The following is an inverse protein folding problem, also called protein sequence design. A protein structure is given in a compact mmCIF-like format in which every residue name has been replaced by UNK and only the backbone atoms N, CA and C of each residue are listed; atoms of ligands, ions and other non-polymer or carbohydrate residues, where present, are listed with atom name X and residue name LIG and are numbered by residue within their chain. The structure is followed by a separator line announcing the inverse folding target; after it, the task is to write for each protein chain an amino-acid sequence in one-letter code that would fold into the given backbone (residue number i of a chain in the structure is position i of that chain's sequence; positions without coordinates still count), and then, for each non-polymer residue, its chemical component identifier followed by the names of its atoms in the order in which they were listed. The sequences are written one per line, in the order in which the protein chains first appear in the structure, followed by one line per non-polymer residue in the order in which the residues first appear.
data_IF_663442548247
#
_entry.id   IF_663442548247
#
_cell.length_a   1.000
_cell.length_b   1.000
_cell.length_c   1.000
_cell.angle_alpha   90.00
_cell.angle_beta   90.00
_cell.angle_gamma   90.00
#
_symmetry.space_group_name_H-M   'P 1'
#
loop_
_entity.id
_entity.type
_entity.pdbx_description
1 polymer ?
#
# COMPACT_ATOMS: atom_id res chain seq x y z
N UNK A 1 11.80 -40.09 23.32
CA UNK A 1 11.05 -39.10 22.40
C UNK A 1 11.95 -39.08 21.67
N UNK A 2 11.86 -38.73 20.32
CA UNK A 2 12.53 -38.23 19.12
C UNK A 2 12.56 -36.99 19.03
N UNK A 3 13.77 -36.14 19.07
CA UNK A 3 13.36 -34.60 18.76
C UNK A 3 12.72 -34.18 17.47
N UNK A 4 11.88 -33.29 17.26
CA UNK A 4 11.33 -32.76 16.10
C UNK A 4 12.21 -31.78 16.09
N UNK A 5 12.80 -31.67 14.61
CA UNK A 5 13.97 -30.49 13.95
C UNK A 5 12.97 -29.11 14.23
N UNK A 6 13.22 -28.24 15.15
CA UNK A 6 13.04 -27.11 14.60
C UNK A 6 13.41 -26.37 13.97
N UNK A 7 12.34 -25.98 12.64
CA UNK A 7 12.69 -25.56 11.14
C UNK A 7 12.80 -24.20 11.74
N UNK A 8 13.74 -23.64 11.69
CA UNK A 8 14.28 -22.37 12.21
C UNK A 8 13.74 -21.81 10.95
N UNK A 9 12.83 -21.12 10.76
CA UNK A 9 12.11 -20.16 9.41
C UNK A 9 13.33 -19.44 9.91
N UNK A 10 14.25 -19.09 8.99
CA UNK A 10 14.80 -17.81 8.85
C UNK A 10 14.36 -16.99 9.45
N UNK A 11 14.59 -15.69 10.25
CA UNK A 11 13.82 -14.72 10.15
C UNK A 11 14.62 -13.87 9.36
N UNK A 12 14.07 -13.92 8.13
CA UNK A 12 13.34 -13.12 7.06
C UNK A 12 13.43 -11.24 7.79
N UNK A 13 14.23 -11.25 9.01
CA UNK A 13 13.89 -9.42 9.19
C UNK A 13 14.39 -9.14 7.58
N UNK A 14 12.88 -8.72 6.81
CA UNK A 14 12.62 -8.12 5.67
C UNK A 14 13.64 -6.45 5.96
N UNK A 15 14.49 -6.53 5.29
CA UNK A 15 15.52 -5.37 5.24
C UNK A 15 14.69 -4.44 4.16
N UNK A 16 13.52 -3.91 4.71
CA UNK A 16 12.82 -3.12 4.18
C UNK A 16 13.47 -1.89 4.73
N UNK A 17 14.06 -1.07 3.66
CA UNK A 17 14.93 0.18 3.96
C UNK A 17 14.34 0.97 4.49
N UNK A 18 14.53 1.59 5.61
CA UNK A 18 13.78 2.34 6.39
C UNK A 18 13.78 3.39 5.93
N UNK A 19 12.16 3.75 6.12
CA UNK A 19 11.30 4.66 5.25
C UNK A 19 11.88 6.27 5.77
N UNK A 20 13.04 7.09 5.61
CA UNK A 20 13.20 7.96 5.94
C UNK A 20 12.44 9.17 4.97
N UNK A 21 12.57 10.11 5.17
CA UNK A 21 11.87 11.44 4.97
C UNK A 21 12.81 11.74 3.49
N UNK A 22 13.68 11.37 3.41
CA UNK A 22 14.66 11.99 2.68
C UNK A 22 14.34 10.84 1.49
N UNK A 23 13.92 9.67 1.64
CA UNK A 23 13.89 8.40 0.59
C UNK A 23 12.22 8.97 -0.09
N UNK A 24 11.16 9.58 0.70
CA UNK A 24 9.66 9.80 0.09
C UNK A 24 10.60 10.86 -0.32
N UNK A 25 10.91 12.02 -0.49
CA UNK A 25 11.17 13.09 -1.20
C UNK A 25 11.82 12.77 -2.87
N UNK A 26 12.90 11.41 -2.65
CA UNK A 26 13.37 11.30 -4.17
C UNK A 26 12.20 10.23 -4.61
N UNK A 27 10.78 10.08 -3.77
CA UNK A 27 10.02 9.35 -4.65
C UNK A 27 9.16 9.63 -5.96
N UNK A 28 9.61 8.73 -6.50
CA UNK A 28 8.42 8.95 -7.99
C UNK A 28 7.31 7.83 -8.24
N UNK A 29 6.25 8.97 -8.19
CA UNK A 29 5.06 8.06 -8.93
C UNK A 29 5.02 7.47 -10.04
N UNK A 30 4.84 5.88 -9.81
CA UNK A 30 4.48 4.68 -10.60
C UNK A 30 3.44 4.69 -11.46
N UNK A 31 2.91 4.21 -12.54
CA UNK A 31 1.45 3.04 -12.97
C UNK A 31 1.89 2.60 -13.67
N UNK A 32 1.54 0.90 -13.66
CA UNK A 32 2.53 0.00 -14.23
C UNK A 32 4.03 -0.05 -14.77
N UNK A 33 4.68 0.58 -13.52
CA UNK A 33 6.32 0.26 -13.70
C UNK A 33 6.87 1.45 -14.30
N UNK A 34 6.09 2.57 -14.74
CA UNK A 34 6.58 3.49 -15.46
C UNK A 34 6.25 4.59 -14.43
N UNK A 35 7.11 5.71 -14.55
CA UNK A 35 7.41 7.30 -14.20
C UNK A 35 6.13 7.58 -14.72
N UNK A 36 5.85 8.48 -13.63
CA UNK A 36 4.53 9.57 -14.46
C UNK A 36 4.41 10.76 -13.47
N UNK A 37 3.68 11.83 -13.76
CA UNK A 37 3.44 13.18 -13.41
C UNK A 37 2.24 13.03 -12.12
N UNK A 38 1.69 13.83 -11.20
CA UNK A 38 1.11 13.46 -10.43
C UNK A 38 -0.19 13.83 -10.82
N UNK A 39 -0.66 14.56 -11.84
CA UNK A 39 -2.26 14.39 -12.42
C UNK A 39 -2.56 13.14 -13.33
N UNK A 40 -1.77 12.40 -13.49
CA UNK A 40 -1.69 10.99 -14.40
C UNK A 40 -1.73 10.08 -13.87
N UNK A 41 -0.65 10.05 -12.72
CA UNK A 41 -1.50 9.30 -10.94
C UNK A 41 -2.59 9.51 -10.69
N UNK A 42 -3.07 10.49 -10.05
CA UNK A 42 -4.36 10.32 -10.11
C UNK A 42 -5.25 10.22 -10.81
N UNK A 43 -5.51 10.37 -12.33
CA UNK A 43 -6.33 10.15 -12.86
C UNK A 43 -6.56 8.56 -13.16
N UNK A 44 -5.54 7.87 -13.18
CA UNK A 44 -5.18 6.36 -12.95
C UNK A 44 -5.43 5.80 -11.69
N UNK A 45 -5.45 6.32 -10.69
CA UNK A 45 -5.76 5.74 -9.14
C UNK A 45 -7.53 6.25 -9.19
N UNK A 46 -8.22 7.33 -9.86
CA UNK A 46 -9.44 7.38 -10.00
C UNK A 46 -9.88 6.23 -11.05
N UNK A 47 -9.19 5.82 -11.78
CA UNK A 47 -9.75 5.21 -12.74
C UNK A 47 -9.62 3.56 -11.96
N UNK A 48 -8.93 2.91 -11.02
CA UNK A 48 -8.75 2.08 -10.64
C UNK A 48 -9.23 1.82 -9.04
N UNK A 49 -9.93 3.26 -8.60
CA UNK A 49 -11.09 2.94 -7.63
C UNK A 49 -12.08 3.00 -7.92
N UNK A 50 -12.10 2.88 -9.37
CA UNK A 50 -13.68 2.97 -9.93
C UNK A 50 -14.17 3.97 -9.87
N UNK A 51 -15.04 4.34 -11.18
CA UNK A 51 -16.30 5.67 -10.32
C UNK A 51 -17.07 5.53 -9.05
N UNK A 52 -17.00 6.67 -8.03
CA UNK A 52 -17.17 6.48 -6.92
C UNK A 52 -19.01 5.64 -7.32
N UNK A 53 -19.90 4.14 -7.15
CA UNK A 53 -20.48 4.12 -7.25
C UNK A 53 -21.32 4.93 -6.53
N UNK A 54 -22.47 6.08 -6.60
CA UNK A 54 -23.16 6.57 -6.18
C UNK A 54 -23.83 5.15 -5.21
N UNK A 55 -23.40 4.99 -4.05
CA UNK A 55 -23.61 4.03 -2.82
C UNK A 55 -23.73 5.61 -1.75
N UNK A 56 -24.58 6.26 -1.86
CA UNK A 56 -25.12 7.27 -0.61
C UNK A 56 -24.78 5.99 0.80
N UNK A 57 -23.47 6.13 0.96
CA UNK A 57 -23.30 5.89 2.50
C UNK A 57 -23.57 6.69 3.24
N UNK A 58 -25.15 6.77 3.56
CA UNK A 58 -25.19 7.25 4.23
C UNK A 58 -24.44 6.71 6.04
N UNK A 59 -23.64 7.33 6.50
CA UNK A 59 -23.11 7.18 7.95
C UNK A 59 -23.97 7.76 8.64
N UNK A 60 -24.82 6.29 9.48
CA UNK A 60 -25.84 6.76 9.83
C UNK A 60 -25.12 6.35 11.49
N UNK A 61 -24.26 7.74 12.06
CA UNK A 61 -23.89 7.75 13.25
C UNK A 61 -24.96 7.33 14.38
N UNK A 62 -24.85 5.89 14.99
CA UNK A 62 -25.91 5.47 16.23
C UNK A 62 -24.91 6.02 16.87
N UNK A 63 -25.65 6.84 18.29
CA UNK A 63 -25.15 7.17 19.16
C UNK A 63 -23.77 7.32 20.06
N UNK A 64 -24.07 8.61 20.22
CA UNK A 64 -23.50 8.66 21.68
C UNK A 64 -24.21 10.25 21.91
#
# INVERSE_FOLDING_TARGET
MKPTPFTNTPDTSDEAAKLTPEAFDKARLRVAGRDTSRAEWQAAVQAALGKPSSRSFTIHWSGC
#
